data_IF_402653345968
#
_entry.id   IF_402653345968
#
_cell.length_a   1.000
_cell.length_b   1.000
_cell.length_c   1.000
_cell.angle_alpha   90.00
_cell.angle_beta   90.00
_cell.angle_gamma   90.00
#
_symmetry.space_group_name_H-M   'P 1'
#
loop_
_entity.id
_entity.type
_entity.pdbx_description
1 polymer ?
#
# COMPACT_ATOMS: atom_id res chain seq x y z
N UNK A 1 -20.02 1.85 16.83
CA UNK A 1 -19.25 0.72 15.49
C UNK A 1 -18.07 1.36 15.24
N UNK A 2 -16.93 0.76 15.26
CA UNK A 2 -15.77 1.21 14.44
C UNK A 2 -16.08 1.47 13.22
N UNK A 3 -15.69 2.67 12.13
CA UNK A 3 -16.03 2.30 10.36
C UNK A 3 -14.95 1.53 10.59
N UNK A 4 -15.45 0.19 9.27
CA UNK A 4 -14.16 -0.16 8.92
C UNK A 4 -13.59 0.71 7.31
N UNK A 5 -12.18 0.53 7.35
CA UNK A 5 -11.83 1.70 6.19
C UNK A 5 -11.94 0.50 4.88
N UNK A 6 -12.11 1.93 3.79
CA UNK A 6 -12.82 1.54 2.69
C UNK A 6 -12.04 0.89 1.82
N UNK A 7 -11.25 1.34 1.40
CA UNK A 7 -9.91 0.77 0.83
C UNK A 7 -8.32 -0.24 1.87
N UNK A 8 -7.96 -1.39 1.55
CA UNK A 8 -6.64 -1.94 2.08
C UNK A 8 -5.59 -1.55 1.29
N UNK A 9 -4.11 -1.60 1.73
CA UNK A 9 -2.80 -1.22 1.24
C UNK A 9 -1.72 -2.00 1.74
N UNK A 10 -1.17 -2.80 0.89
CA UNK A 10 -0.09 -4.17 1.24
C UNK A 10 1.16 -3.37 0.78
N UNK A 11 1.99 -3.35 1.75
CA UNK A 11 3.64 -3.82 1.16
C UNK A 11 4.45 -4.80 1.34
N UNK A 12 4.19 -5.27 0.13
CA UNK A 12 4.78 -6.96 0.52
C UNK A 12 6.47 -6.98 -0.06
N UNK A 13 7.05 -7.92 0.78
CA UNK A 13 8.67 -7.88 0.71
C UNK A 13 8.48 -9.65 0.37
N UNK A 14 9.49 -9.27 0.01
CA UNK A 14 10.31 -10.65 0.06
C UNK A 14 11.87 -10.70 0.00
N UNK A 15 12.47 -11.26 1.03
CA UNK A 15 13.78 -10.60 1.66
C UNK A 15 13.79 -8.88 0.98
N UNK A 16 15.05 -8.76 0.86
CA UNK A 16 15.51 -7.39 0.39
C UNK A 16 14.23 -6.19 -0.37
N UNK A 17 13.40 -6.86 -1.04
CA UNK A 17 12.62 -6.10 -2.33
C UNK A 17 11.30 -6.13 -1.78
N UNK A 18 10.82 -4.77 -2.56
CA UNK A 18 9.46 -4.95 -2.56
C UNK A 18 8.52 -5.13 -3.56
N UNK A 19 7.04 -5.47 -4.07
CA UNK A 19 6.69 -5.31 -5.06
C UNK A 19 5.61 -4.67 -4.98
N UNK A 20 5.69 -3.53 -6.08
CA UNK A 20 5.10 -2.47 -6.17
C UNK A 20 4.51 -2.20 -7.83
N UNK A 21 3.36 -1.70 -7.51
CA UNK A 21 2.10 -1.30 -8.93
C UNK A 21 2.73 -0.05 -9.17
N UNK A 22 2.92 0.22 -10.88
CA UNK A 22 2.87 1.44 -11.85
C UNK A 22 1.52 1.54 -11.91
N UNK A 23 0.95 2.64 -11.54
CA UNK A 23 -0.71 2.50 -11.58
C UNK A 23 -0.89 3.71 -12.68
N UNK A 24 -1.95 2.37 -13.37
CA UNK A 24 -2.74 3.41 -14.97
C UNK A 24 -3.78 3.97 -14.48
N UNK A 25 -4.69 4.20 -13.32
CA UNK A 25 -5.97 4.55 -13.15
C UNK A 25 -5.60 5.60 -12.03
N UNK A 26 -6.25 6.93 -12.04
CA UNK A 26 -6.28 8.30 -10.81
C UNK A 26 -6.78 7.09 -9.86
N UNK A 27 -5.80 8.05 -8.49
CA UNK A 27 -5.21 9.08 -8.35
C UNK A 27 -3.52 8.34 -9.05
N UNK A 28 -2.64 9.23 -9.25
CA UNK A 28 -1.27 9.15 -9.56
C UNK A 28 -0.92 8.18 -10.47
N UNK A 29 -1.17 8.53 -11.79
CA UNK A 29 -0.69 7.72 -13.20
C UNK A 29 0.27 7.99 -13.16
N UNK A 30 1.18 6.64 -13.21
CA UNK A 30 2.71 6.44 -13.63
C UNK A 30 3.66 6.25 -12.34
N UNK A 31 2.71 6.71 -11.11
CA UNK A 31 3.68 6.41 -10.15
C UNK A 31 3.37 5.01 -9.45
N UNK A 32 4.32 4.60 -8.76
CA UNK A 32 4.61 3.31 -8.08
C UNK A 32 3.55 3.42 -6.62
N UNK A 33 3.21 2.42 -5.95
CA UNK A 33 2.39 2.28 -5.18
C UNK A 33 2.30 0.93 -4.92
N UNK A 34 2.16 0.71 -3.81
CA UNK A 34 1.63 -0.42 -2.41
C UNK A 34 0.27 -1.19 -3.58
N UNK A 35 -0.04 -2.77 -3.36
CA UNK A 35 -0.65 -3.57 -3.84
C UNK A 35 -2.06 -3.33 -2.93
N UNK A 36 -3.36 -3.08 -3.72
CA UNK A 36 -4.69 -2.70 -2.88
C UNK A 36 -5.58 -2.42 -3.63
N UNK A 37 -6.81 -2.72 -2.78
CA UNK A 37 -7.58 -1.98 -3.45
C UNK A 37 -9.21 -1.49 -2.53
N UNK A 38 -10.40 -1.71 -3.16
CA UNK A 38 -11.46 -1.44 -2.54
C UNK A 38 -12.15 -2.29 -1.66
N UNK A 39 -12.27 -2.03 -0.36
CA UNK A 39 -12.70 -3.37 0.27
C UNK A 39 -14.59 -3.58 -0.33
N UNK A 40 -15.14 -4.64 -0.33
CA UNK A 40 -16.44 -5.14 -0.67
C UNK A 40 -17.06 -5.05 0.44
N UNK A 41 -18.53 -5.34 0.77
CA UNK A 41 -19.20 -5.01 1.49
C UNK A 41 -19.46 -6.63 2.48
N UNK A 42 -19.10 -6.44 3.69
CA UNK A 42 -19.42 -7.52 4.23
C UNK A 42 -18.49 -8.07 4.68
N UNK A 43 -17.23 -7.96 3.84
CA UNK A 43 -15.76 -8.76 4.43
C UNK A 43 -14.87 -7.89 5.27
N UNK A 44 -14.19 -8.37 6.49
CA UNK A 44 -12.98 -7.93 6.69
C UNK A 44 -11.87 -7.59 6.24
N UNK A 45 -11.10 -6.28 6.47
CA UNK A 45 -10.23 -5.38 6.40
C UNK A 45 -9.34 -6.58 5.92
N UNK A 46 -8.75 -7.52 6.48
CA UNK A 46 -7.76 -8.91 5.90
C UNK A 46 -8.25 -9.41 4.96
N UNK A 47 -9.70 -10.61 5.29
CA UNK A 47 -9.98 -10.72 3.91
C UNK A 47 -10.25 -9.87 2.78
N UNK A 48 -10.72 -8.56 2.62
CA UNK A 48 -10.13 -8.05 1.54
C UNK A 48 -8.93 -7.28 0.65
N UNK A 49 -8.07 -8.35 2.00
CA UNK A 49 -6.37 -7.80 1.52
C UNK A 49 -5.96 -9.11 0.81
N UNK A 50 -6.60 -10.11 1.56
CA UNK A 50 -5.81 -11.42 1.05
C UNK A 50 -6.63 -11.90 -0.50
N UNK A 51 -8.14 -11.34 -0.62
CA UNK A 51 -8.64 -11.33 -2.03
C UNK A 51 -7.76 -10.55 -2.73
N UNK A 52 -7.54 -9.05 -2.56
CA UNK A 52 -7.07 -8.48 -3.59
C UNK A 52 -5.66 -8.67 -3.69
N UNK A 53 -4.71 -9.35 -3.27
CA UNK A 53 -3.36 -9.26 -3.32
C UNK A 53 -3.74 -10.66 -4.09
N UNK A 54 -4.50 -11.69 -4.22
CA UNK A 54 -4.65 -13.15 -5.09
C UNK A 54 -5.17 -12.22 -6.62
N UNK A 55 -6.29 -11.53 -6.39
CA UNK A 55 -6.89 -10.67 -7.48
C UNK A 55 -5.80 -9.85 -8.84
N UNK A 56 -5.14 -9.03 -8.11
CA UNK A 56 -4.03 -8.25 -8.49
C UNK A 56 -2.56 -8.72 -9.10
N UNK A 57 -2.37 -9.65 -8.19
CA UNK A 57 -0.77 -10.54 -8.25
C UNK A 57 -0.86 -11.51 -8.34
N UNK A 58 -1.81 -12.34 -8.23
CA UNK A 58 -1.69 -14.25 -8.28
C UNK A 58 -1.23 -14.57 -7.18
N UNK A 59 -0.57 -13.72 -6.24
CA UNK A 59 -0.13 -14.52 -5.15
C UNK A 59 -1.07 -14.92 -3.97
N UNK A 60 -0.84 -15.90 -3.77
CA UNK A 60 -1.72 -16.41 -2.18
C UNK A 60 -1.04 -16.61 -1.18
N UNK A 61 -1.48 -15.89 0.16
CA UNK A 61 -0.56 -16.03 1.33
C UNK A 61 -2.04 -16.29 2.09
N UNK A 62 -1.83 -16.95 3.21
CA UNK A 62 -2.55 -16.51 4.25
C UNK A 62 -2.45 -15.70 5.54
N UNK A 63 -4.03 -15.76 6.55
CA UNK A 63 -3.47 -14.62 7.16
C UNK A 63 -2.73 -14.46 8.20
N UNK A 64 -1.70 -15.26 8.44
CA UNK A 64 -0.80 -15.29 9.46
C UNK A 64 1.07 -14.62 8.64
N UNK A 65 0.65 -14.05 7.33
CA UNK A 65 1.53 -13.81 6.41
C UNK A 65 1.36 -12.33 6.39
N UNK A 66 0.01 -11.65 6.64
CA UNK A 66 -0.41 -10.51 6.59
C UNK A 66 -0.30 -9.87 8.26
N UNK A 67 0.51 -8.98 8.29
CA UNK A 67 0.59 -7.99 9.48
C UNK A 67 -0.29 -6.35 9.24
N UNK A 68 -1.00 -6.39 9.75
CA UNK A 68 -1.76 -5.08 10.23
C UNK A 68 -0.68 -4.10 10.63
N UNK A 69 -0.85 -3.02 10.05
CA UNK A 69 0.18 -1.90 10.64
C UNK A 69 -0.74 -0.65 10.37
N UNK A 70 -1.66 -1.01 10.81
CA UNK A 70 -2.58 0.41 11.15
C UNK A 70 -3.10 0.82 10.46
N UNK A 71 -3.64 2.41 10.12
CA UNK A 71 -4.57 2.86 9.00
C UNK A 71 -4.37 4.46 8.54
N UNK A 72 -4.64 5.04 7.58
CA UNK A 72 -4.09 5.91 6.97
C UNK A 72 -5.51 6.68 6.53
N UNK A 73 -5.71 7.91 7.23
CA UNK A 73 -6.56 9.17 7.03
C UNK A 73 -6.29 9.92 5.37
N UNK A 74 -7.00 9.80 4.40
CA UNK A 74 -6.63 10.28 3.57
C UNK A 74 -7.76 11.29 3.41
N UNK A 75 -7.29 12.82 3.11
CA UNK A 75 -8.16 14.19 2.67
C UNK A 75 -7.66 14.71 1.97
N UNK A 76 -8.62 15.97 1.29
CA UNK A 76 -7.92 16.53 0.31
C UNK A 76 -9.11 17.73 0.34
N UNK A 77 -7.83 18.88 0.63
CA UNK A 77 -8.20 20.56 0.80
C UNK A 77 -9.07 20.62 2.44
N UNK A 78 -8.19 19.43 3.23
CA UNK A 78 -9.19 19.29 4.71
C UNK A 78 -10.68 18.33 4.48
N UNK A 79 -10.90 18.02 2.99
CA UNK A 79 -12.05 17.17 3.41
C UNK A 79 -11.69 15.96 3.23
N UNK A 80 -12.42 14.99 4.58
CA UNK A 80 -11.96 13.52 4.40
C UNK A 80 -12.37 12.67 3.39
N UNK A 81 -11.60 11.84 2.80
CA UNK A 81 -12.36 11.13 1.58
C UNK A 81 -12.25 9.81 1.93
N UNK A 82 -11.26 8.69 2.71
CA UNK A 82 -11.80 7.20 3.49
C UNK A 82 -10.40 7.27 4.37
N UNK A 83 -10.55 6.41 5.04
CA UNK A 83 -9.25 5.42 5.32
C UNK A 83 -8.83 4.22 4.97
N UNK A 84 -7.81 3.72 5.14
CA UNK A 84 -7.31 3.05 4.11
C UNK A 84 -6.54 1.79 4.99
N UNK A 85 -7.04 1.04 5.28
CA UNK A 85 -6.04 -0.28 5.96
C UNK A 85 -4.99 -0.75 5.81
N UNK A 86 -3.47 -0.73 6.16
CA UNK A 86 -2.09 -1.13 5.93
C UNK A 86 -1.66 -2.10 6.79
N UNK A 87 -1.28 -3.11 5.81
CA UNK A 87 -1.05 -4.19 5.60
C UNK A 87 0.67 -4.53 5.27
N UNK A 88 1.59 -5.06 6.33
CA UNK A 88 2.81 -5.66 5.60
C UNK A 88 2.61 -7.27 5.55
N UNK A 89 3.25 -7.46 4.13
CA UNK A 89 3.27 -8.98 3.73
C UNK A 89 4.35 -9.28 3.33
N UNK A 90 5.01 -10.71 4.24
CA UNK A 90 6.29 -11.18 3.74
C UNK A 90 6.09 -12.59 3.35
N UNK A 91 7.04 -12.66 2.04
CA UNK A 91 6.83 -14.32 1.49
C UNK A 91 8.22 -14.89 2.17
N UNK A 92 8.88 -14.59 2.52
CA UNK A 92 9.59 -15.00 3.16
C UNK A 92 11.28 -16.02 2.12
N UNK A 93 10.35 -15.67 0.90
CA UNK A 93 11.87 -16.27 -0.08
C UNK A 93 11.93 -15.88 -1.02
N UNK A 94 11.84 -15.09 -2.03
CA UNK A 94 12.03 -13.85 -3.36
C UNK A 94 10.97 -13.84 -4.27
N UNK A 95 10.93 -13.12 -4.71
CA UNK A 95 9.67 -12.45 -5.94
C UNK A 95 9.86 -13.58 -7.63
N UNK A 96 11.46 -14.46 -8.00
CA UNK A 96 11.64 -14.87 -8.71
C UNK A 96 11.24 -14.30 -10.08
N UNK A 97 11.44 -14.53 -11.09
CA UNK A 97 11.87 -13.86 -12.40
C UNK A 97 10.46 -13.73 -12.84
N UNK A 98 9.44 -13.46 -12.62
CA UNK A 98 8.48 -13.59 -13.14
C UNK A 98 7.65 -12.04 -13.33
N UNK A 99 8.74 -10.59 -12.76
CA UNK A 99 8.53 -9.60 -13.13
C UNK A 99 9.45 -8.86 -13.95
N UNK A 100 9.11 -7.89 -14.71
CA UNK A 100 7.67 -7.24 -14.37
C UNK A 100 6.58 -7.91 -15.20
N UNK A 101 5.48 -7.72 -14.69
CA UNK A 101 4.06 -8.16 -15.18
C UNK A 101 2.92 -7.03 -15.26
N UNK A 102 2.26 -6.82 -16.97
CA UNK A 102 1.38 -6.64 -16.94
C UNK A 102 0.08 -6.24 -16.72
N UNK A 103 -0.47 -6.06 -15.80
CA UNK A 103 -2.13 -5.91 -15.60
C UNK A 103 -3.13 -5.11 -16.18
N UNK A 104 -4.25 -5.39 -15.65
CA UNK A 104 -5.27 -4.22 -15.95
C UNK A 104 -5.11 -2.88 -15.26
N UNK A 105 -4.69 -2.93 -13.75
CA UNK A 105 -4.60 -1.91 -13.18
C UNK A 105 -2.99 -0.90 -13.34
N UNK A 106 -2.81 -1.66 -13.96
CA UNK A 106 -0.72 -1.03 -13.83
C UNK A 106 0.29 -2.69 -14.97
N UNK A 107 1.17 -1.73 -14.16
CA UNK A 107 2.40 -2.86 -14.09
C UNK A 107 3.27 -3.16 -12.71
N UNK A 108 3.00 -4.26 -12.52
CA UNK A 108 4.09 -4.67 -11.38
C UNK A 108 5.33 -5.13 -11.32
N UNK A 109 6.03 -4.45 -10.48
CA UNK A 109 7.49 -4.85 -10.78
C UNK A 109 8.13 -4.95 -9.08
N UNK A 110 9.56 -6.20 -8.94
CA UNK A 110 10.29 -5.70 -7.96
C UNK A 110 11.04 -4.69 -7.56
N UNK A 111 11.45 -4.01 -7.05
CA UNK A 111 12.46 -3.28 -6.53
C UNK A 111 13.10 -3.70 -5.13
N UNK A 112 14.86 -3.33 -5.12
CA UNK A 112 15.44 -3.31 -3.64
C UNK A 112 14.25 -2.19 -2.70
N UNK A 113 14.41 -3.28 -1.33
CA UNK A 113 14.03 -1.63 -0.16
C UNK A 113 14.70 -0.66 -0.48
N UNK A 114 15.82 -0.61 -0.73
CA UNK A 114 16.98 0.54 0.27
C UNK A 114 16.16 1.62 -1.25
N UNK A 115 15.75 1.10 -2.50
CA UNK A 115 15.54 1.51 -3.69
C UNK A 115 14.67 2.72 -3.08
N UNK A 116 13.15 1.90 -2.78
CA UNK A 116 12.18 2.43 -2.11
C UNK A 116 12.18 3.34 -1.08
N UNK A 117 13.54 3.24 -0.28
CA UNK A 117 13.32 4.12 0.93
C UNK A 117 14.10 5.41 0.68
N UNK A 118 15.00 5.29 -0.76
CA UNK A 118 15.82 6.40 -0.63
C UNK A 118 15.27 7.91 -0.99
N UNK A 119 15.57 8.65 -0.76
CA UNK A 119 15.13 10.37 0.63
C UNK A 119 14.95 10.81 -1.08
N UNK A 120 15.28 10.62 -2.11
CA UNK A 120 15.32 11.31 -3.71
C UNK A 120 14.01 10.41 -4.29
N UNK A 121 13.50 9.25 -3.48
CA UNK A 121 12.63 8.37 -4.92
C UNK A 121 11.57 9.29 -4.98
N UNK A 122 11.19 9.61 -5.66
CA UNK A 122 10.20 10.89 -6.53
C UNK A 122 8.96 9.61 -6.84
N UNK A 123 9.28 8.73 -7.35
CA UNK A 123 8.65 7.44 -8.38
C UNK A 123 7.65 6.77 -7.37
N UNK A 124 7.33 6.93 -5.90
CA UNK A 124 6.21 6.43 -5.27
C UNK A 124 5.01 7.25 -5.18
N UNK A 125 3.98 6.74 -4.52
CA UNK A 125 2.85 7.81 -4.28
C UNK A 125 3.28 8.73 -2.88
N UNK A 126 2.67 9.57 -2.90
CA UNK A 126 3.28 10.55 -2.07
C UNK A 126 2.83 10.13 -0.66
N UNK A 127 1.57 9.59 -0.43
CA UNK A 127 1.67 9.33 1.01
C UNK A 127 2.14 7.90 1.53
N UNK A 128 2.80 6.84 0.14
CA UNK A 128 3.23 5.97 0.35
C UNK A 128 4.74 6.08 1.09
N UNK A 129 5.31 7.00 0.60
CA UNK A 129 6.98 7.43 0.97
C UNK A 129 6.97 7.36 2.63
N UNK A 130 5.80 8.31 3.46
CA UNK A 130 6.28 8.51 5.15
C UNK A 130 5.61 7.78 5.31
N UNK A 131 4.91 6.48 4.81
CA UNK A 131 4.47 5.64 5.79
C UNK A 131 5.21 4.52 5.46
N UNK A 132 6.13 4.02 4.61
CA UNK A 132 7.11 2.95 4.54
C UNK A 132 7.59 2.67 5.13
N UNK A 133 8.79 3.84 5.54
CA UNK A 133 9.69 3.04 6.56
C UNK A 133 9.33 2.49 7.96
N UNK A 134 7.92 2.46 8.54
CA UNK A 134 6.81 2.13 9.44
C UNK A 134 6.48 0.92 9.48
N UNK A 135 6.05 1.05 8.11
CA UNK A 135 5.01 -0.40 7.65
C UNK A 135 6.18 -1.30 7.43
N UNK A 136 7.18 -1.40 7.11
CA UNK A 136 8.53 -2.66 6.72
C UNK A 136 8.80 -2.70 7.80
N UNK A 137 9.27 -2.08 9.05
CA UNK A 137 8.90 -2.43 10.59
C UNK A 137 8.33 -2.97 11.71
N UNK A 138 6.87 -3.17 10.81
CA UNK A 138 5.72 -3.77 11.34
C UNK A 138 5.21 -2.64 12.61
N UNK A 139 5.90 -1.61 12.48
CA UNK A 139 5.20 -0.38 13.39
C UNK A 139 3.46 -0.33 12.92
N UNK A 140 2.42 -0.27 14.56
CA UNK A 140 1.28 -0.35 14.09
C UNK A 140 1.19 1.46 14.33
N UNK A 141 0.68 2.04 13.47
CA UNK A 141 0.19 3.58 13.22
C UNK A 141 -0.86 4.08 12.87
N UNK A 142 -1.51 5.17 13.69
CA UNK A 142 -2.47 5.87 12.68
C UNK A 142 -2.00 7.23 12.19
N UNK A 143 -2.04 7.53 10.30
CA UNK A 143 -1.05 8.14 9.47
C UNK A 143 -2.41 9.27 9.22
N UNK A 144 -2.25 10.73 9.35
CA UNK A 144 -3.25 11.34 8.82
C UNK A 144 -2.73 12.23 7.85
N UNK A 145 -3.32 12.08 6.54
CA UNK A 145 -2.66 12.93 5.46
C UNK A 145 -3.81 13.46 5.00
N UNK A 146 -3.37 14.87 4.52
CA UNK A 146 -3.84 15.83 3.59
C UNK A 146 -3.23 16.26 2.15
N UNK A 147 -4.31 16.64 1.18
CA UNK A 147 -3.70 16.84 -0.06
C UNK A 147 -4.11 18.27 -0.16
N UNK A 148 -3.08 18.95 -1.68
CA UNK A 148 -4.27 20.02 -2.04
C UNK A 148 -3.65 19.49 -4.09
N UNK A 149 -4.85 18.71 -4.39
CA UNK A 149 -4.51 18.43 -5.54
C UNK A 149 -3.56 17.10 -5.38
N UNK A 150 -2.69 16.52 -6.10
CA UNK A 150 -1.68 15.71 -5.93
C UNK A 150 -0.96 16.04 -4.99
N UNK A 151 -0.50 17.25 -4.48
CA UNK A 151 0.62 17.15 -3.70
C UNK A 151 0.39 17.17 -1.77
N UNK A 152 1.22 16.04 -1.23
CA UNK A 152 0.75 15.72 0.14
C UNK A 152 1.61 16.90 0.69
N UNK A 153 0.46 17.83 1.50
CA UNK A 153 0.43 19.02 2.30
C UNK A 153 0.64 18.98 3.49
N UNK A 154 0.23 17.58 4.10
CA UNK A 154 0.45 17.52 5.51
C UNK A 154 0.52 15.86 5.60
N UNK A 155 1.43 15.39 6.80
CA UNK A 155 1.76 14.19 6.73
C UNK A 155 1.79 14.21 8.44
N UNK A 156 0.87 13.71 9.16
CA UNK A 156 1.34 12.98 10.92
C UNK A 156 0.91 11.71 11.41
N UNK A 157 1.36 11.80 12.43
CA UNK A 157 1.12 10.41 12.90
C UNK A 157 0.38 11.04 14.47
N UNK A 158 -0.84 10.11 14.74
CA UNK A 158 -1.77 10.35 15.67
C UNK A 158 -1.01 9.75 16.85
N UNK A 159 -0.54 9.76 17.69
CA UNK A 159 -0.12 9.87 19.15
C UNK A 159 -1.11 8.96 20.25
#
# INVERSE_FOLDING_TARGET
MVELAKYNLAVITAGDELLLLNRFKKPYVGLWNGIGGKRKAAESELAGMIRELAEETGIQVSEAQCSPTGYLEWSVDDNYQATIALFHVDLAKSFGTQYPQRMREGILANFPTAWALDEQNVGLTPDLIPVLPYVLKNEVHRYLTNFSGAQLVEFKIKF
#
